data_IF_336935982128
#
_entry.id   IF_336935982128
#
_cell.length_a   1.000
_cell.length_b   1.000
_cell.length_c   1.000
_cell.angle_alpha   90.00
_cell.angle_beta   90.00
_cell.angle_gamma   90.00
#
_symmetry.space_group_name_H-M   'P 1'
#
loop_
_entity.id
_entity.type
_entity.pdbx_description
1 polymer ?
#
# COMPACT_ATOMS: atom_id res chain seq x y z
N UNK A 1 16.38 -13.30 1.76
CA UNK A 1 16.09 -12.40 0.52
C UNK A 1 14.37 -11.79 0.29
N UNK A 2 14.23 -10.25 1.02
CA UNK A 2 12.50 -9.66 0.75
C UNK A 2 12.10 -9.84 -0.52
N UNK A 3 11.02 -10.41 -0.66
CA UNK A 3 10.10 -10.62 -2.04
C UNK A 3 8.88 -9.91 -1.84
N UNK A 4 9.00 -8.52 -2.78
CA UNK A 4 8.21 -7.45 -3.08
C UNK A 4 6.63 -8.30 -3.39
N UNK A 5 5.66 -8.22 -2.87
CA UNK A 5 3.97 -8.41 -2.78
C UNK A 5 3.27 -7.59 -3.61
N UNK A 6 3.35 -6.15 -3.53
CA UNK A 6 2.58 -5.09 -4.13
C UNK A 6 3.49 -3.88 -4.28
N UNK A 7 3.11 -3.23 -5.41
CA UNK A 7 3.33 -1.83 -5.70
C UNK A 7 2.57 -0.92 -5.55
N UNK A 8 2.04 0.03 -4.84
CA UNK A 8 0.90 1.29 -5.43
C UNK A 8 1.43 2.44 -4.77
N UNK A 9 1.11 2.96 -5.88
CA UNK A 9 1.43 4.39 -6.21
C UNK A 9 0.53 5.31 -5.76
N UNK A 10 0.39 6.11 -5.09
CA UNK A 10 -0.85 7.28 -4.52
C UNK A 10 0.12 8.62 -5.47
N UNK A 11 -0.86 9.67 -5.98
CA UNK A 11 -1.09 10.93 -6.73
C UNK A 11 -1.99 11.19 -5.16
N UNK A 12 -1.02 13.17 -4.71
CA UNK A 12 -1.93 13.81 -3.99
C UNK A 12 -3.25 13.77 -4.44
N UNK A 13 -4.04 13.88 -5.42
CA UNK A 13 -5.11 14.03 -5.73
C UNK A 13 -6.26 12.15 -5.35
N UNK A 14 -5.86 11.70 -3.91
CA UNK A 14 -6.49 11.05 -3.39
C UNK A 14 -6.91 9.51 -4.34
N UNK A 15 -6.29 9.66 -5.78
CA UNK A 15 -6.78 7.94 -6.62
C UNK A 15 -5.11 7.96 -6.92
N UNK A 16 -5.15 6.57 -6.49
CA UNK A 16 -3.83 5.01 -7.16
C UNK A 16 -4.09 5.88 -8.42
N UNK A 17 -2.54 6.16 -8.98
CA UNK A 17 -2.41 5.95 -10.12
C UNK A 17 -1.83 4.83 -10.42
N UNK A 18 -1.32 4.09 -9.77
CA UNK A 18 -0.66 2.57 -10.24
C UNK A 18 -0.78 1.84 -9.15
N UNK A 19 -1.13 0.60 -9.11
CA UNK A 19 -1.36 -0.24 -8.14
C UNK A 19 -0.90 -1.57 -9.15
N UNK A 20 0.10 -2.50 -9.02
CA UNK A 20 0.81 -3.37 -9.27
C UNK A 20 1.16 -5.03 -8.41
N UNK A 21 0.23 -5.61 -8.40
CA UNK A 21 0.64 -7.04 -7.56
C UNK A 21 1.10 -8.00 -7.85
N UNK A 22 2.25 -8.69 -7.38
CA UNK A 22 3.36 -9.63 -7.90
C UNK A 22 2.81 -10.77 -7.17
N UNK A 23 1.76 -10.95 -6.62
CA UNK A 23 0.77 -12.22 -5.95
C UNK A 23 -0.53 -12.26 -6.67
N UNK A 24 -1.36 -12.98 -6.56
CA UNK A 24 -2.51 -13.18 -7.03
C UNK A 24 -3.62 -12.67 -5.56
N UNK A 25 -4.22 -12.01 -5.47
CA UNK A 25 -5.30 -11.83 -4.82
C UNK A 25 -6.64 -11.26 -5.57
N UNK A 26 -7.73 -11.20 -4.95
CA UNK A 26 -9.35 -11.45 -5.50
C UNK A 26 -9.04 -10.20 -5.16
N UNK A 27 -9.98 -9.15 -6.33
CA UNK A 27 -10.41 -8.18 -6.31
C UNK A 27 -10.95 -6.97 -4.93
N UNK A 28 -11.63 -7.96 -3.87
CA UNK A 28 -12.09 -7.23 -2.74
C UNK A 28 -10.44 -7.73 -1.84
N UNK A 29 -9.73 -8.17 -1.84
CA UNK A 29 -8.70 -8.30 -0.91
C UNK A 29 -7.63 -6.95 -1.73
N UNK A 30 -7.40 -6.65 -3.28
CA UNK A 30 -7.03 -5.65 -3.75
C UNK A 30 -6.86 -4.31 -3.19
N UNK A 31 -8.16 -4.12 -3.86
CA UNK A 31 -9.38 -2.83 -2.99
C UNK A 31 -8.97 -2.37 -1.56
N UNK A 32 -8.82 -3.88 -0.69
CA UNK A 32 -8.48 -3.45 0.94
C UNK A 32 -7.32 -2.87 1.11
N UNK A 33 -6.23 -3.76 0.49
CA UNK A 33 -4.91 -3.32 0.46
C UNK A 33 -4.74 -2.12 -0.15
N UNK A 34 -5.35 -1.37 -0.97
CA UNK A 34 -4.91 -0.27 -1.49
C UNK A 34 -5.74 1.24 -0.34
N UNK A 35 -7.23 0.65 -0.24
CA UNK A 35 -7.54 1.54 0.64
C UNK A 35 -6.92 1.58 2.30
N UNK A 36 -6.44 0.57 2.64
CA UNK A 36 -5.73 0.66 3.92
C UNK A 36 -4.33 1.23 3.65
N UNK A 37 -3.61 0.97 3.24
CA UNK A 37 -1.85 1.49 2.16
C UNK A 37 -2.51 2.70 2.39
N UNK A 38 -3.86 3.57 1.72
CA UNK A 38 -4.12 5.08 1.90
C UNK A 38 -3.91 5.60 2.75
N UNK A 39 -5.02 5.14 3.65
CA UNK A 39 -5.10 5.42 4.81
C UNK A 39 -3.99 5.48 6.04
N UNK A 40 -3.36 4.46 5.49
CA UNK A 40 -2.02 4.64 6.44
C UNK A 40 -0.64 5.78 5.85
N UNK A 41 -0.61 5.73 4.71
CA UNK A 41 0.17 6.91 4.10
C UNK A 41 -0.49 8.35 4.32
N UNK A 42 -2.01 8.31 4.49
CA UNK A 42 -2.47 9.56 4.52
C UNK A 42 -2.81 10.50 5.67
N UNK A 43 -2.32 9.71 6.77
CA UNK A 43 -2.61 10.43 8.26
C UNK A 43 -0.68 10.16 8.39
N UNK A 44 0.04 10.16 7.70
CA UNK A 44 1.46 10.15 8.22
C UNK A 44 2.06 11.79 8.20
N UNK A 45 2.65 12.27 9.03
CA UNK A 45 3.62 13.27 9.12
C UNK A 45 5.14 12.95 8.21
N UNK A 46 4.87 13.80 7.11
CA UNK A 46 6.26 13.93 6.23
C UNK A 46 7.53 12.82 6.58
N UNK A 47 7.63 12.75 7.77
CA UNK A 47 8.86 11.95 8.73
C UNK A 47 8.66 10.84 9.10
N UNK A 48 7.42 10.13 9.04
CA UNK A 48 7.33 8.48 9.42
C UNK A 48 7.59 7.70 8.44
N UNK A 49 8.83 6.29 9.04
CA UNK A 49 8.97 5.15 8.74
C UNK A 49 8.71 4.62 7.60
N UNK A 50 9.69 3.97 6.80
CA UNK A 50 9.65 3.64 5.87
C UNK A 50 9.31 1.26 5.73
N UNK A 51 9.16 1.09 6.80
CA UNK A 51 8.74 -0.22 7.09
C UNK A 51 7.38 -0.26 8.03
N UNK A 52 6.24 -1.10 8.13
CA UNK A 52 5.66 -1.58 8.17
C UNK A 52 5.85 -3.28 8.98
N UNK A 53 6.47 -3.89 10.34
CA UNK A 53 6.48 -4.62 10.72
C UNK A 53 4.99 -6.00 10.88
N UNK A 54 4.73 -6.49 10.17
CA UNK A 54 3.57 -7.24 10.63
C UNK A 54 4.33 -8.26 12.12
N UNK A 55 3.72 -7.58 13.15
CA UNK A 55 4.29 -8.08 14.51
C UNK A 55 3.27 -9.66 14.44
N UNK A 56 4.42 -10.24 14.81
CA UNK A 56 4.11 -11.81 15.13
C UNK A 56 5.22 -12.39 15.79
#
# INVERSE_FOLDING_TARGET
MARIKVTVTFSNHRKPQLSKFHQLYSEDTQQQIIRETFHLASKRDENVCKFLKEDY
#
